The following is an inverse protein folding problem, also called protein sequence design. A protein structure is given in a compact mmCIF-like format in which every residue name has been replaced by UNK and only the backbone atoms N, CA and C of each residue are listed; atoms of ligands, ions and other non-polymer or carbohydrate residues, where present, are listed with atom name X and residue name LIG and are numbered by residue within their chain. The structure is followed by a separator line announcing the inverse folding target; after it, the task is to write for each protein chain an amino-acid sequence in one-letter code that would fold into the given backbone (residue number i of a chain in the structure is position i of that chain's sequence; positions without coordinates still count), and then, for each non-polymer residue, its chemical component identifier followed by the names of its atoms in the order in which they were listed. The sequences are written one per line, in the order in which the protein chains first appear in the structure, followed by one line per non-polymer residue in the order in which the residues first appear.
data_IF_438030180586
#
_entry.id   IF_438030180586
#
_cell.length_a   1.000
_cell.length_b   1.000
_cell.length_c   1.000
_cell.angle_alpha   90.00
_cell.angle_beta   90.00
_cell.angle_gamma   90.00
#
_symmetry.space_group_name_H-M   'P 1'
#
loop_
_entity.id
_entity.type
_entity.pdbx_description
1 polymer ?
#
# COMPACT_ATOMS: atom_id res chain seq x y z
N UNK A 1 -0.56 14.27 -18.46
CA UNK A 1 -1.28 13.40 -18.01
C UNK A 1 -0.45 11.99 -17.66
N UNK A 2 -0.34 11.58 -16.60
CA UNK A 2 0.43 10.18 -16.54
C UNK A 2 -0.01 9.12 -17.38
N UNK A 3 1.16 8.54 -18.25
CA UNK A 3 0.22 7.37 -18.92
C UNK A 3 -0.43 5.93 -18.47
N UNK A 4 -1.82 5.97 -18.08
CA UNK A 4 -2.34 5.11 -17.69
C UNK A 4 -1.73 3.75 -17.48
N UNK A 5 -0.70 3.66 -18.83
CA UNK A 5 -0.12 2.07 -18.64
C UNK A 5 0.75 1.31 -17.36
N UNK A 6 1.40 2.58 -16.41
CA UNK A 6 1.84 2.35 -15.51
C UNK A 6 1.21 1.68 -13.54
N UNK A 7 -0.29 1.68 -14.16
CA UNK A 7 -0.50 0.85 -12.53
C UNK A 7 -0.21 -0.36 -12.27
N UNK A 8 0.38 -0.82 -11.61
CA UNK A 8 0.25 -2.33 -11.15
C UNK A 8 -0.49 -3.33 -10.61
N UNK A 9 -0.51 -4.70 -11.32
CA UNK A 9 -1.32 -5.53 -11.58
C UNK A 9 -2.12 -5.60 -10.29
N UNK A 10 -3.53 -5.98 -10.53
CA UNK A 10 -4.05 -5.85 -9.11
C UNK A 10 -4.52 -4.58 -8.29
N UNK A 11 -3.82 -3.52 -8.90
CA UNK A 11 -4.53 -2.29 -8.07
C UNK A 11 -5.09 -1.72 -7.60
N UNK A 12 -6.27 -2.17 -8.32
CA UNK A 12 -7.67 -1.86 -8.03
C UNK A 12 -8.43 -2.89 -6.94
N UNK A 13 -7.87 -3.98 -6.69
CA UNK A 13 -8.08 -5.07 -5.86
C UNK A 13 -7.97 -4.40 -4.18
N UNK A 14 -9.58 -4.67 -3.58
CA UNK A 14 -9.72 -4.83 -2.26
C UNK A 14 -9.23 -5.56 -1.13
N UNK A 15 -9.04 -6.77 -1.63
CA UNK A 15 -9.05 -7.98 -0.98
C UNK A 15 -7.69 -8.60 -1.31
N UNK A 16 -6.83 -7.27 -1.39
CA UNK A 16 -5.00 -7.56 -1.62
C UNK A 16 -4.32 -6.67 -0.35
N UNK A 17 -3.26 -7.41 0.27
CA UNK A 17 -2.33 -6.86 1.05
C UNK A 17 -1.37 -5.69 -0.04
N UNK A 18 -0.54 -4.62 1.07
CA UNK A 18 0.52 -4.40 0.03
C UNK A 18 1.02 -5.34 -1.12
N UNK A 19 1.85 -3.80 -2.50
CA UNK A 19 2.47 -4.47 -3.40
C UNK A 19 4.23 -4.80 -3.08
N UNK A 20 4.74 -5.62 -3.41
CA UNK A 20 5.79 -6.06 -3.09
C UNK A 20 6.93 -4.89 -3.33
N UNK A 21 7.53 -4.58 -2.50
CA UNK A 21 8.66 -3.70 -2.50
C UNK A 21 10.17 -3.61 -3.76
N UNK A 22 10.14 -4.69 -4.44
CA UNK A 22 10.27 -5.24 -5.46
C UNK A 22 9.91 -4.85 -7.26
N UNK A 23 8.75 -3.95 -7.19
CA UNK A 23 7.86 -3.48 -7.94
C UNK A 23 8.74 -1.61 -8.90
N UNK A 24 9.00 -1.49 -7.42
CA UNK A 24 9.83 0.54 -7.84
C UNK A 24 11.12 0.15 -7.96
N UNK A 25 12.29 -1.04 -7.88
CA UNK A 25 13.44 -1.22 -8.11
C UNK A 25 14.22 -0.53 -7.79
N UNK A 26 13.67 0.66 -6.56
CA UNK A 26 14.40 1.25 -5.79
C UNK A 26 14.54 1.27 -4.36
N UNK A 27 15.53 2.21 -3.97
CA UNK A 27 15.23 2.10 -2.35
C UNK A 27 14.36 2.98 -1.76
N UNK A 28 13.11 2.35 -0.99
CA UNK A 28 12.26 2.70 -0.70
C UNK A 28 12.02 3.39 0.95
N UNK A 29 11.35 4.66 1.07
CA UNK A 29 11.52 5.15 2.20
C UNK A 29 9.91 4.70 2.53
N UNK A 30 10.45 4.75 4.19
CA UNK A 30 9.42 4.46 5.03
C UNK A 30 7.87 4.59 5.09
N UNK A 31 8.00 6.07 4.82
CA UNK A 31 6.92 6.67 4.34
C UNK A 31 5.66 5.44 3.41
N UNK A 32 6.29 5.44 2.44
CA UNK A 32 5.40 4.70 1.22
C UNK A 32 5.35 3.26 2.14
N UNK A 33 4.97 2.60 3.11
CA UNK A 33 5.17 1.50 3.68
C UNK A 33 4.29 1.50 4.60
N UNK A 34 3.16 0.40 4.19
CA UNK A 34 2.19 -0.17 5.57
C UNK A 34 2.49 -0.58 6.69
N UNK A 35 1.87 0.09 7.48
CA UNK A 35 2.72 -0.18 9.43
C UNK A 35 1.98 -1.98 9.76
N UNK A 36 1.51 -2.54 8.95
CA UNK A 36 1.13 -3.92 9.03
C UNK A 36 1.97 -4.57 8.88
N UNK A 37 1.58 -4.99 6.76
CA UNK A 37 2.12 -5.49 6.24
C UNK A 37 3.44 -5.32 5.25
N UNK A 38 4.06 -4.36 6.13
CA UNK A 38 5.65 -3.97 5.69
C UNK A 38 5.62 -3.67 4.57
N UNK A 39 4.91 -4.18 3.11
CA UNK A 39 4.81 -3.94 1.91
C UNK A 39 5.05 -2.24 1.53
N UNK A 40 4.55 -1.67 0.16
CA UNK A 40 3.98 -0.90 -0.33
C UNK A 40 2.64 -0.58 -0.16
N UNK A 41 2.29 0.32 0.43
CA UNK A 41 0.90 1.39 0.78
C UNK A 41 -0.36 0.61 -0.41
N UNK A 42 -1.16 -0.21 -0.52
CA UNK A 42 -1.99 -0.41 -1.94
C UNK A 42 -3.39 0.33 -0.78
N UNK A 43 -4.10 0.99 -1.44
CA UNK A 43 -4.82 2.27 -1.24
C UNK A 43 -4.99 2.74 0.57
N UNK A 44 -4.06 3.51 0.55
CA UNK A 44 -3.34 3.60 1.89
C UNK A 44 -4.55 4.87 2.69
N UNK A 45 -4.35 4.78 4.30
CA UNK A 45 -5.25 5.02 5.19
C UNK A 45 -4.33 5.63 5.90
N UNK A 46 -5.03 6.81 6.80
CA UNK A 46 -3.62 7.03 7.62
C UNK A 46 -4.72 6.96 9.38
N UNK A 47 -4.21 6.44 9.88
CA UNK A 47 -4.64 6.54 11.17
C UNK A 47 -4.69 7.72 11.72
N UNK A 48 -5.39 8.28 13.20
CA UNK A 48 -5.24 9.43 13.44
C UNK A 48 -4.01 9.70 14.25
N UNK A 49 -3.27 8.22 14.95
CA UNK A 49 -2.23 7.79 14.94
C UNK A 49 -0.76 8.45 14.12
N UNK A 50 -1.28 8.99 12.82
CA UNK A 50 -0.21 9.32 11.54
C UNK A 50 0.40 8.21 11.16
N UNK A 51 0.63 6.82 11.39
CA UNK A 51 0.65 5.53 10.97
C UNK A 51 -0.33 4.97 9.66
N UNK A 52 0.23 4.46 8.69
CA UNK A 52 -0.45 4.24 7.12
C UNK A 52 -0.31 3.04 7.03
N UNK A 53 -1.94 2.83 6.64
CA UNK A 53 -1.55 0.82 6.34
C UNK A 53 -2.71 0.90 4.81
N UNK A 54 -2.67 -0.33 4.55
CA UNK A 54 -3.81 -0.49 3.22
C UNK A 54 -4.28 -0.44 3.59
N UNK A 55 -5.79 -0.44 3.10
CA UNK A 55 -7.28 -0.38 3.29
C UNK A 55 -7.49 -1.71 3.50
N UNK A 56 -7.14 -2.79 3.10
CA UNK A 56 -7.33 -4.17 3.35
C UNK A 56 -6.67 -4.69 5.09
N UNK A 57 -5.04 -4.07 5.12
CA UNK A 57 -4.52 -4.28 6.26
C UNK A 57 -5.46 -3.88 7.22
N UNK A 58 -5.82 -2.57 7.34
CA UNK A 58 -6.69 -1.91 8.20
C UNK A 58 -8.01 -2.28 8.50
N UNK A 59 -9.11 -2.61 7.54
CA UNK A 59 -9.88 -3.64 7.82
C UNK A 59 -9.65 -4.79 8.52
N UNK A 60 -8.66 -5.54 8.21
CA UNK A 60 -8.44 -6.77 8.97
C UNK A 60 -8.11 -6.13 10.65
N UNK A 61 -7.14 -5.48 11.16
CA UNK A 61 -6.97 -4.96 12.04
C UNK A 61 -8.27 -4.07 13.04
N UNK A 62 -9.11 -3.73 12.33
CA UNK A 62 -10.60 -3.12 13.16
C UNK A 62 -11.44 -4.13 13.42
N UNK A 63 -11.26 -5.12 12.56
CA UNK A 63 -12.25 -6.04 12.84
C UNK A 63 -11.94 -7.28 13.77
#
# INVERSE_FOLDING_TARGET
MAAANSTPPGSLDLNQPGFSKEILGTKLEGKYLCSECKNILRRPFQAQCGHRYCSYCLKKLIR
#
